data_IF_833107612793
#
_entry.id   IF_833107612793
#
_cell.length_a   1.000
_cell.length_b   1.000
_cell.length_c   1.000
_cell.angle_alpha   90.00
_cell.angle_beta   90.00
_cell.angle_gamma   90.00
#
_symmetry.space_group_name_H-M   'P 1'
#
loop_
_entity.id
_entity.type
_entity.pdbx_description
1 polymer ?
#
# COMPACT_ATOMS: atom_id res chain seq x y z
N UNK A 1 -12.66 13.25 -16.90
CA UNK A 1 -10.71 13.67 -17.25
C UNK A 1 -11.00 13.09 -18.55
N UNK A 2 -9.94 14.47 -19.49
CA UNK A 2 -9.04 14.15 -20.74
C UNK A 2 -8.78 12.58 -20.97
N UNK A 3 -9.04 11.96 -22.15
CA UNK A 3 -8.37 11.09 -22.26
C UNK A 3 -6.85 11.18 -22.70
N UNK A 4 -6.19 12.48 -22.60
CA UNK A 4 -4.50 12.72 -22.86
C UNK A 4 -4.47 12.72 -20.99
N UNK A 5 -4.75 12.71 -19.73
CA UNK A 5 -4.75 13.07 -18.29
C UNK A 5 -4.53 11.39 -17.99
N UNK A 6 -5.45 10.42 -18.27
CA UNK A 6 -4.90 9.43 -18.23
C UNK A 6 -3.98 8.20 -18.49
N UNK A 7 -3.82 8.70 -20.05
CA UNK A 7 -2.89 8.49 -21.15
C UNK A 7 -1.41 8.54 -19.71
N UNK A 8 -1.53 10.09 -19.55
CA UNK A 8 -0.38 10.58 -18.83
C UNK A 8 -0.13 9.61 -17.55
N UNK A 9 -1.02 9.32 -16.74
CA UNK A 9 -1.20 8.41 -15.62
C UNK A 9 -0.75 7.39 -15.59
N UNK A 10 -1.24 6.76 -16.35
CA UNK A 10 -0.62 5.30 -17.15
C UNK A 10 0.70 5.07 -17.20
N UNK A 11 1.26 6.01 -17.86
CA UNK A 11 3.05 6.26 -17.88
C UNK A 11 3.56 6.18 -16.67
N UNK A 12 3.06 7.44 -15.66
CA UNK A 12 3.53 7.78 -14.38
C UNK A 12 3.49 6.39 -13.28
N UNK A 13 2.32 5.61 -13.05
CA UNK A 13 2.18 4.56 -12.77
C UNK A 13 2.78 3.01 -12.73
N UNK A 14 3.05 2.94 -14.09
CA UNK A 14 3.54 2.42 -15.16
C UNK A 14 3.04 1.27 -15.36
N UNK A 15 1.52 1.07 -15.56
CA UNK A 15 0.20 0.37 -15.79
C UNK A 15 1.07 -0.22 -17.66
N UNK A 16 0.61 -1.39 -17.42
CA UNK A 16 -0.18 -2.01 -16.45
C UNK A 16 1.03 -3.13 -15.61
N UNK A 17 2.09 -2.51 -15.66
CA UNK A 17 3.14 -3.66 -15.69
C UNK A 17 3.34 -3.68 -13.74
N UNK A 18 3.52 -2.22 -13.63
CA UNK A 18 3.66 -1.94 -11.56
C UNK A 18 2.31 -2.15 -11.02
N UNK A 19 1.20 -1.36 -11.43
CA UNK A 19 -0.04 -1.33 -10.90
C UNK A 19 -1.11 -1.71 -12.04
N UNK A 20 -2.16 -1.68 -11.65
CA UNK A 20 -3.35 -1.93 -12.51
C UNK A 20 -4.70 -1.21 -12.14
N UNK A 21 -5.45 -0.83 -13.09
CA UNK A 21 -6.73 0.14 -12.84
C UNK A 21 -7.80 -0.50 -12.33
N UNK A 22 -8.30 -0.63 -11.25
CA UNK A 22 -9.29 -1.08 -11.09
C UNK A 22 -10.30 0.50 -10.37
N UNK A 23 -11.97 0.09 -11.34
CA UNK A 23 -13.12 0.68 -11.25
C UNK A 23 -14.12 0.61 -9.88
N UNK A 24 -14.25 1.30 -8.90
CA UNK A 24 -15.59 0.99 -7.94
C UNK A 24 -16.41 2.04 -7.80
N UNK A 25 -17.34 1.71 -7.30
CA UNK A 25 -18.50 3.06 -6.61
C UNK A 25 -17.62 3.52 -5.60
N UNK A 26 -18.00 4.70 -5.22
CA UNK A 26 -18.20 5.64 -4.20
C UNK A 26 -19.61 6.61 -3.77
N UNK A 27 -20.00 6.28 -2.59
CA UNK A 27 -21.06 7.70 -2.39
C UNK A 27 -20.15 8.88 -2.13
N UNK A 28 -20.64 10.15 -3.06
CA UNK A 28 -20.53 11.72 -2.67
C UNK A 28 -21.64 12.28 -2.60
N UNK A 29 -21.84 12.63 -1.45
CA UNK A 29 -22.97 13.51 -0.77
C UNK A 29 -24.50 12.82 -1.28
N UNK A 30 -24.49 10.94 -1.18
CA UNK A 30 -25.86 10.70 -1.34
C UNK A 30 -25.73 10.52 -2.92
N UNK A 31 -25.15 10.68 -3.83
CA UNK A 31 -24.66 9.87 -5.11
C UNK A 31 -23.32 9.14 -5.49
N UNK A 32 -24.02 7.87 -6.01
CA UNK A 32 -22.85 6.86 -6.49
C UNK A 32 -22.14 7.36 -7.55
N UNK A 33 -20.70 7.65 -7.09
CA UNK A 33 -19.94 8.10 -8.40
C UNK A 33 -18.90 6.73 -8.63
N UNK A 34 -18.91 6.45 -9.79
CA UNK A 34 -17.96 5.60 -10.58
C UNK A 34 -16.02 6.38 -10.30
N UNK A 35 -15.23 5.78 -9.55
CA UNK A 35 -14.08 6.08 -9.57
C UNK A 35 -12.99 4.78 -9.75
N UNK A 36 -11.98 5.77 -10.30
CA UNK A 36 -10.54 4.66 -10.86
C UNK A 36 -9.58 5.19 -9.80
N UNK A 37 -8.76 4.11 -9.52
CA UNK A 37 -7.61 3.77 -8.55
C UNK A 37 -6.79 2.70 -9.46
N UNK A 38 -4.86 3.09 -8.94
CA UNK A 38 -4.46 2.16 -9.31
C UNK A 38 -3.84 1.63 -8.53
N UNK A 39 -4.08 0.27 -8.10
CA UNK A 39 -3.36 -1.09 -7.43
C UNK A 39 -2.20 -1.90 -7.76
N UNK A 40 -1.42 -1.67 -6.49
CA UNK A 40 0.02 -2.49 -7.21
C UNK A 40 -0.41 -3.96 -7.42
N UNK A 41 0.02 -4.56 -8.47
CA UNK A 41 -0.05 -5.98 -8.93
C UNK A 41 0.68 -7.02 -8.18
N UNK A 42 1.98 -6.71 -7.70
CA UNK A 42 2.52 -7.06 -6.38
C UNK A 42 3.86 -6.83 -5.74
N UNK A 43 3.76 -7.25 -4.30
CA UNK A 43 4.53 -6.36 -3.65
C UNK A 43 4.52 -7.27 -2.48
N UNK A 44 4.93 -6.81 -0.84
CA UNK A 44 5.12 -7.34 0.06
C UNK A 44 3.92 -6.32 1.00
N UNK A 45 3.60 -6.28 2.24
CA UNK A 45 3.12 -5.23 3.32
C UNK A 45 4.86 -4.80 4.20
N UNK A 46 5.35 -3.14 3.67
CA UNK A 46 6.06 -2.79 4.46
C UNK A 46 5.69 -1.48 4.56
N UNK A 47 6.11 -1.20 6.31
CA UNK A 47 6.34 0.50 6.49
C UNK A 47 6.94 1.43 5.69
N UNK A 48 6.06 2.35 5.06
CA UNK A 48 6.65 3.34 4.32
C UNK A 48 8.03 4.43 5.01
N UNK A 49 8.54 4.82 4.02
CA UNK A 49 9.42 6.05 4.17
C UNK A 49 8.65 6.77 5.31
N UNK A 50 9.02 7.32 5.98
CA UNK A 50 8.42 8.67 7.19
C UNK A 50 8.14 10.24 6.32
N UNK A 51 9.04 10.54 5.20
CA UNK A 51 8.56 11.72 4.58
C UNK A 51 7.54 11.01 3.51
N UNK A 52 7.36 9.68 2.90
CA UNK A 52 6.03 9.25 2.16
C UNK A 52 4.72 9.31 2.95
N UNK A 53 5.07 8.81 4.35
CA UNK A 53 3.81 8.67 4.88
C UNK A 53 3.76 10.24 5.19
N UNK A 54 4.40 11.43 5.64
CA UNK A 54 3.96 12.40 5.93
C UNK A 54 3.45 12.97 5.12
N UNK A 55 3.77 13.05 3.51
CA UNK A 55 3.02 13.45 2.11
C UNK A 55 1.54 12.88 2.35
N UNK A 56 1.53 12.08 1.88
CA UNK A 56 0.35 11.50 2.40
C UNK A 56 -0.84 12.16 3.73
N UNK A 57 -0.66 12.13 4.69
CA UNK A 57 -0.93 12.73 6.22
C UNK A 57 -1.70 14.27 5.61
N UNK A 58 -0.07 15.23 5.11
CA UNK A 58 -0.83 16.19 4.35
C UNK A 58 -2.45 16.48 3.64
N UNK A 59 -2.22 15.43 2.54
CA UNK A 59 -2.88 15.35 1.89
C UNK A 59 -4.42 15.11 2.90
N UNK A 60 -4.61 14.05 3.56
CA UNK A 60 -5.42 13.92 4.18
C UNK A 60 -6.07 15.31 5.19
N UNK A 61 -5.01 16.08 5.76
CA UNK A 61 -5.85 17.17 6.41
C UNK A 61 -5.80 18.36 5.79
N UNK A 62 -4.77 18.15 4.44
CA UNK A 62 -5.95 19.21 3.66
C UNK A 62 -7.16 19.11 3.15
N UNK A 63 -7.75 18.27 2.91
CA UNK A 63 -9.14 17.60 2.64
C UNK A 63 -9.77 16.88 3.69
N UNK A 64 -9.72 17.54 4.94
CA UNK A 64 -10.82 17.10 6.06
C UNK A 64 -10.66 15.58 6.65
N UNK A 65 -10.11 14.83 5.80
CA UNK A 65 -10.50 13.37 6.38
C UNK A 65 -10.00 12.75 7.30
N UNK A 66 -10.24 11.61 8.18
CA UNK A 66 -9.64 10.72 8.86
C UNK A 66 -8.43 10.06 8.68
N UNK A 67 -7.62 10.58 9.58
CA UNK A 67 -5.91 10.35 9.30
C UNK A 67 -6.37 9.00 10.61
N UNK A 68 -7.39 8.35 10.81
CA UNK A 68 -6.91 7.24 11.98
C UNK A 68 -6.90 6.11 11.16
N UNK A 69 -7.30 5.90 9.78
CA UNK A 69 -7.27 4.93 8.65
C UNK A 69 -5.86 5.05 8.17
N UNK A 70 -4.88 6.07 7.80
CA UNK A 70 -3.87 6.17 7.38
C UNK A 70 -3.15 5.85 8.54
N UNK A 71 -3.06 6.23 9.71
CA UNK A 71 -2.52 5.37 11.26
C UNK A 71 -2.37 4.22 11.18
N UNK A 72 -3.77 3.78 11.15
CA UNK A 72 -4.06 1.95 11.21
C UNK A 72 -3.48 1.01 10.38
N UNK A 73 -3.16 1.53 8.67
CA UNK A 73 -2.46 1.55 7.90
C UNK A 73 -0.86 1.41 8.46
N UNK A 74 -0.56 2.10 8.74
CA UNK A 74 0.98 2.41 9.37
C UNK A 74 1.26 1.18 10.63
N UNK A 75 0.32 1.27 11.48
CA UNK A 75 1.06 0.30 12.42
C UNK A 75 0.50 -1.42 12.03
N UNK A 76 -0.55 -1.68 10.97
CA UNK A 76 -0.80 -2.63 10.25
C UNK A 76 0.61 -3.36 9.30
N UNK A 77 0.78 -1.73 8.63
CA UNK A 77 2.69 -2.55 7.57
C UNK A 77 3.86 -2.61 8.75
N UNK A 78 4.08 -2.09 10.05
CA UNK A 78 4.68 -2.48 10.82
C UNK A 78 4.90 -3.36 11.40
N UNK A 79 3.85 -4.10 11.96
CA UNK A 79 3.15 -5.54 12.66
C UNK A 79 3.31 -6.38 11.43
N UNK A 80 3.38 -6.23 10.14
CA UNK A 80 3.43 -7.60 9.41
C UNK A 80 4.89 -7.51 9.13
N UNK A 81 5.76 -6.75 8.99
CA UNK A 81 7.50 -6.51 8.80
C UNK A 81 8.25 -7.61 9.99
N UNK A 82 7.33 -6.80 11.33
CA UNK A 82 7.69 -7.96 12.56
C UNK A 82 7.49 -9.47 12.28
N UNK A 83 6.09 -9.66 12.10
CA UNK A 83 5.70 -11.27 11.67
C UNK A 83 6.57 -11.95 10.60
N UNK A 84 6.85 -11.14 9.08
CA UNK A 84 7.99 -11.86 8.19
C UNK A 84 9.39 -12.15 8.88
N UNK A 85 10.36 -10.94 9.87
CA UNK A 85 11.37 -11.30 10.19
C UNK A 85 11.28 -12.06 11.47
N UNK A 86 10.65 -12.47 12.12
CA UNK A 86 10.45 -13.14 12.88
C UNK A 86 10.57 -14.41 13.03
N UNK A 87 9.81 -15.16 11.66
CA UNK A 87 9.42 -16.12 10.59
C UNK A 87 10.75 -16.25 10.45
N UNK A 88 11.72 -15.46 9.64
CA UNK A 88 13.01 -16.36 9.12
C UNK A 88 14.05 -16.25 10.01
N UNK A 89 13.81 -15.75 11.08
CA UNK A 89 14.29 -16.06 12.53
C UNK A 89 14.26 -17.34 12.75
N UNK A 90 13.44 -17.67 13.19
CA UNK A 90 12.79 -19.17 13.63
C UNK A 90 13.44 -20.14 12.62
N UNK A 91 13.53 -20.02 11.70
CA UNK A 91 13.35 -21.08 10.65
C UNK A 91 14.95 -21.13 10.40
N UNK A 92 15.88 -20.05 10.86
CA UNK A 92 17.26 -20.23 10.66
C UNK A 92 18.06 -20.77 11.79
N UNK A 93 17.37 -21.33 13.21
CA UNK A 93 17.89 -21.65 14.45
C UNK A 93 17.64 -23.33 14.71
N UNK A 94 16.46 -24.05 13.51
CA UNK A 94 16.97 -25.26 13.48
C UNK A 94 17.72 -26.12 12.64
N UNK A 95 18.15 -25.24 11.87
CA UNK A 95 19.52 -25.91 11.04
C UNK A 95 20.77 -26.00 11.85
N UNK A 96 20.65 -25.67 12.68
CA UNK A 96 22.12 -25.93 13.34
C UNK A 96 22.04 -27.58 14.41
N UNK A 97 21.14 -28.14 14.56
CA UNK A 97 21.18 -29.40 15.02
C UNK A 97 21.07 -31.11 14.36
N UNK A 98 21.68 -30.72 13.50
CA UNK A 98 21.75 -31.45 12.60
C UNK A 98 23.69 -32.27 11.89
N UNK A 99 24.58 -32.01 12.75
CA UNK A 99 26.07 -32.13 12.99
C UNK A 99 26.70 -32.93 14.15
N UNK A 100 25.96 -34.08 14.23
CA UNK A 100 27.09 -34.84 14.63
C UNK A 100 26.49 -36.61 14.21
N UNK A 101 27.26 -36.43 13.34
CA UNK A 101 27.28 -38.38 12.90
C UNK A 101 28.57 -38.79 13.59
#
# INVERSE_FOLDING_TARGET
MDGRDEHSLDKYEGFPNYYRKELFEIDVNGEKKECMAYLMNNGHISPPMSYYYNVIKQGYEANGMDTSYLRAALEKSVCEQYFDEEMDEEFDEDDDLQMKL
#
